data_IF_901342070988
#
_entry.id   IF_901342070988
#
_cell.length_a   1.000
_cell.length_b   1.000
_cell.length_c   1.000
_cell.angle_alpha   90.00
_cell.angle_beta   90.00
_cell.angle_gamma   90.00
#
_symmetry.space_group_name_H-M   'P 1'
#
loop_
_entity.id
_entity.type
_entity.pdbx_description
1 polymer ?
#
# COMPACT_ATOMS: atom_id res chain seq x y z
N UNK A 1 47.76 64.90 44.18
CA UNK A 1 46.41 64.24 43.29
C UNK A 1 45.64 63.83 44.45
N UNK A 2 44.31 63.69 44.63
CA UNK A 2 44.02 62.84 45.64
C UNK A 2 43.34 61.59 45.23
N UNK A 3 43.79 60.89 44.21
CA UNK A 3 43.59 59.41 44.01
C UNK A 3 41.76 59.08 43.45
N UNK A 4 41.23 59.58 43.73
CA UNK A 4 39.26 59.78 43.62
C UNK A 4 39.39 59.57 41.75
N UNK A 5 38.25 58.19 41.74
CA UNK A 5 37.86 57.41 40.11
C UNK A 5 36.63 58.16 40.28
N UNK A 6 36.47 59.57 38.85
CA UNK A 6 35.23 59.53 38.20
C UNK A 6 34.96 58.83 37.49
N UNK A 7 35.42 57.73 37.23
CA UNK A 7 34.78 56.43 36.45
C UNK A 7 34.97 54.92 36.37
N UNK A 8 34.86 53.86 37.17
CA UNK A 8 34.90 53.08 37.59
C UNK A 8 34.92 52.14 36.45
N UNK A 9 36.06 50.92 36.72
CA UNK A 9 35.65 49.93 34.99
C UNK A 9 34.23 48.85 36.03
N UNK A 10 33.80 48.46 34.36
CA UNK A 10 32.37 46.99 35.03
C UNK A 10 32.83 46.70 35.87
N UNK A 11 32.22 46.03 37.09
CA UNK A 11 32.78 45.21 38.32
C UNK A 11 32.79 45.76 39.68
N UNK A 12 33.36 46.93 39.54
CA UNK A 12 33.55 47.73 40.21
C UNK A 12 32.81 49.04 40.81
N UNK A 13 32.90 49.80 42.03
CA UNK A 13 32.17 50.91 42.32
C UNK A 13 32.86 51.40 43.49
N UNK A 14 32.41 52.49 43.84
CA UNK A 14 32.84 53.61 45.17
C UNK A 14 34.44 54.53 44.50
N UNK A 15 34.20 55.93 45.33
CA UNK A 15 35.10 56.37 45.06
C UNK A 15 36.40 56.48 44.56
N UNK A 16 37.07 54.99 44.91
CA UNK A 16 38.21 54.58 44.25
C UNK A 16 38.01 53.43 43.64
N UNK A 17 36.71 52.99 43.18
CA UNK A 17 36.89 51.81 42.55
C UNK A 17 37.26 50.15 43.16
N UNK A 18 37.31 50.24 44.60
CA UNK A 18 38.01 49.15 44.94
C UNK A 18 37.38 48.23 45.44
N UNK A 19 35.71 48.61 45.39
CA UNK A 19 34.63 47.79 45.81
C UNK A 19 34.10 46.88 44.54
N UNK A 20 34.49 45.71 44.84
CA UNK A 20 33.63 44.59 43.49
C UNK A 20 31.94 44.79 43.50
N UNK A 21 31.01 44.76 42.40
CA UNK A 21 30.06 44.55 42.56
C UNK A 21 29.36 43.39 43.38
N UNK A 22 28.27 43.56 44.52
CA UNK A 22 27.98 42.64 45.78
C UNK A 22 27.53 41.89 44.98
N UNK A 23 27.40 40.64 45.48
CA UNK A 23 26.34 39.49 45.08
C UNK A 23 25.01 39.46 44.44
N UNK A 24 24.90 38.80 43.02
CA UNK A 24 23.81 39.45 42.16
C UNK A 24 24.05 40.24 41.36
N UNK A 25 24.86 41.17 41.32
CA UNK A 25 25.18 42.54 40.20
C UNK A 25 26.29 42.50 39.72
N UNK A 26 26.38 43.06 38.29
CA UNK A 26 27.39 43.06 37.91
C UNK A 26 27.36 44.36 36.65
N UNK A 27 28.79 44.53 35.58
CA UNK A 27 28.53 45.85 34.51
C UNK A 27 28.65 46.94 35.33
N UNK A 28 28.57 48.31 34.44
CA UNK A 28 29.04 49.32 34.74
C UNK A 28 27.87 49.82 35.73
N UNK A 29 28.78 50.45 36.95
CA UNK A 29 28.23 50.63 38.52
C UNK A 29 27.50 49.66 38.93
N UNK A 30 27.87 48.96 38.64
CA UNK A 30 26.50 47.34 39.21
C UNK A 30 25.32 47.25 39.37
N UNK A 31 25.01 48.30 38.28
CA UNK A 31 23.48 48.45 37.34
C UNK A 31 22.87 47.66 37.11
N UNK A 32 23.74 45.88 36.72
CA UNK A 32 22.88 44.79 35.88
C UNK A 32 22.68 43.75 37.27
N UNK A 33 21.49 43.02 37.09
CA UNK A 33 21.73 42.11 38.03
C UNK A 33 22.24 40.57 37.41
N UNK A 34 22.12 39.65 38.13
CA UNK A 34 22.29 38.37 37.32
C UNK A 34 20.86 37.84 37.35
N UNK A 35 21.11 36.86 35.97
CA UNK A 35 19.77 36.65 35.31
C UNK A 35 19.41 35.23 36.35
N UNK A 36 17.99 35.32 36.94
CA UNK A 36 17.52 33.84 37.56
C UNK A 36 17.61 33.03 37.34
N UNK A 37 18.20 32.71 35.77
CA UNK A 37 18.20 31.28 35.23
C UNK A 37 19.90 30.58 35.40
N UNK A 38 20.58 31.71 36.17
CA UNK A 38 22.35 31.10 36.46
C UNK A 38 21.79 30.37 37.03
N UNK A 39 22.88 29.57 37.64
CA UNK A 39 22.83 28.16 38.52
C UNK A 39 22.99 29.32 39.78
N UNK A 40 22.74 28.87 41.06
CA UNK A 40 22.98 29.73 41.86
C UNK A 40 22.57 31.19 41.99
N UNK A 41 21.91 31.51 40.81
CA UNK A 41 22.05 32.68 41.03
C UNK A 41 23.14 33.85 40.76
N UNK A 42 24.02 33.34 40.63
CA UNK A 42 25.73 33.96 40.49
C UNK A 42 25.76 34.07 39.37
N UNK A 43 26.49 35.21 38.91
CA UNK A 43 27.46 35.64 37.91
C UNK A 43 28.48 36.47 38.18
N UNK A 44 29.98 36.55 37.34
CA UNK A 44 30.48 37.34 37.16
C UNK A 44 30.23 38.43 36.95
N UNK A 45 30.70 39.28 38.17
CA UNK A 45 30.70 40.61 38.54
C UNK A 45 31.15 41.64 36.87
N UNK A 46 31.90 41.49 36.11
CA UNK A 46 32.54 42.29 35.07
C UNK A 46 31.19 42.03 34.00
N UNK A 47 31.16 41.10 33.66
CA UNK A 47 30.85 40.59 32.28
C UNK A 47 28.65 39.76 31.99
N UNK A 48 28.65 39.17 33.36
CA UNK A 48 27.27 38.81 33.99
C UNK A 48 27.48 37.23 33.37
N UNK A 49 28.36 36.96 32.95
CA UNK A 49 28.22 35.41 32.63
C UNK A 49 28.12 34.24 33.98
N UNK A 50 27.32 33.53 33.74
CA UNK A 50 26.67 32.73 34.98
C UNK A 50 27.76 31.84 35.24
N UNK A 51 28.09 31.73 36.52
CA UNK A 51 29.57 30.71 36.79
C UNK A 51 29.22 28.96 37.07
N UNK A 52 28.01 28.42 37.08
CA UNK A 52 27.76 27.34 36.82
C UNK A 52 26.79 26.97 35.01
N UNK A 53 27.06 28.63 34.78
CA UNK A 53 25.88 28.23 32.80
C UNK A 53 24.54 28.15 33.46
N UNK A 54 23.59 28.07 33.03
CA UNK A 54 22.28 28.10 32.45
C UNK A 54 21.24 26.88 33.20
N UNK A 55 20.41 27.36 33.50
CA UNK A 55 19.30 26.36 33.97
C UNK A 55 18.66 25.88 32.75
N UNK A 56 18.13 24.97 32.79
CA UNK A 56 17.37 24.26 31.30
C UNK A 56 16.44 25.38 30.52
N UNK A 57 16.82 25.49 29.38
CA UNK A 57 15.72 26.36 28.56
C UNK A 57 16.32 27.53 28.24
N UNK A 58 17.78 27.65 28.83
CA UNK A 58 18.32 29.16 28.45
C UNK A 58 19.75 28.88 28.35
N UNK A 59 19.79 29.99 27.58
CA UNK A 59 21.64 29.95 26.54
C UNK A 59 22.48 30.34 27.45
N UNK A 60 23.65 29.98 26.99
CA UNK A 60 24.79 30.67 28.13
C UNK A 60 25.14 31.50 27.17
N UNK A 61 25.75 32.91 27.50
CA UNK A 61 26.50 32.90 28.88
C UNK A 61 25.77 33.36 29.84
N UNK A 62 24.84 34.07 29.59
CA UNK A 62 24.28 35.44 30.57
C UNK A 62 22.99 34.88 30.81
N UNK A 63 22.48 33.63 30.27
CA UNK A 63 21.31 33.28 30.43
C UNK A 63 19.95 34.06 30.44
N UNK A 64 19.91 35.09 29.64
CA UNK A 64 19.17 35.85 29.40
C UNK A 64 18.11 35.34 28.01
N UNK A 65 18.27 34.82 27.37
CA UNK A 65 17.39 33.90 26.15
C UNK A 65 17.39 32.83 26.14
N UNK A 66 15.76 32.74 26.17
CA UNK A 66 15.27 30.94 25.70
C UNK A 66 16.51 30.01 24.76
N UNK A 67 16.72 29.05 25.07
CA UNK A 67 16.54 28.19 23.86
C UNK A 67 16.31 28.32 22.26
N UNK A 68 17.06 28.39 21.49
CA UNK A 68 16.35 28.75 20.23
C UNK A 68 15.85 27.38 19.37
N UNK A 69 14.92 27.53 18.43
CA UNK A 69 14.52 26.24 17.74
C UNK A 69 15.51 25.23 17.66
N UNK A 70 15.38 23.97 17.96
CA UNK A 70 15.82 22.71 17.59
C UNK A 70 16.77 22.37 18.90
N UNK A 71 17.10 23.50 20.22
CA UNK A 71 17.91 23.28 20.95
C UNK A 71 16.66 23.22 22.37
N UNK A 72 17.80 22.58 23.50
CA UNK A 72 16.93 22.22 24.82
C UNK A 72 17.81 21.78 25.72
N UNK A 73 17.06 21.97 27.00
CA UNK A 73 18.55 21.69 28.20
C UNK A 73 18.94 22.71 28.68
N UNK A 74 20.32 22.20 29.71
CA UNK A 74 20.80 22.99 30.27
C UNK A 74 21.55 23.72 29.20
N UNK A 75 22.00 24.94 29.10
CA UNK A 75 22.95 25.54 28.26
C UNK A 75 22.42 25.80 26.87
N UNK A 76 21.48 25.15 26.51
CA UNK A 76 20.88 24.84 25.23
C UNK A 76 21.70 23.59 24.61
N UNK A 77 22.14 22.48 25.52
CA UNK A 77 23.35 21.92 24.95
C UNK A 77 22.79 20.42 24.43
N UNK A 78 21.01 19.93 24.31
CA UNK A 78 20.58 19.23 23.83
C UNK A 78 20.15 19.23 22.78
N UNK A 79 19.63 18.21 21.53
CA UNK A 79 19.18 18.71 20.21
C UNK A 79 17.33 18.10 20.74
N UNK A 80 16.65 18.93 19.76
CA UNK A 80 15.12 18.45 19.64
C UNK A 80 15.57 17.18 19.21
N UNK A 81 14.40 15.95 19.26
CA UNK A 81 13.89 15.07 18.15
C UNK A 81 14.00 15.69 16.81
N UNK A 82 14.63 15.11 16.05
CA UNK A 82 14.43 14.69 14.31
C UNK A 82 12.55 14.58 14.20
N UNK A 83 12.53 13.94 15.25
CA UNK A 83 10.44 13.30 14.79
C UNK A 83 9.59 15.03 15.33
N UNK A 84 10.24 15.53 15.61
CA UNK A 84 9.36 16.71 15.96
C UNK A 84 8.82 17.06 15.33
N UNK A 85 7.88 17.90 14.74
CA UNK A 85 7.76 18.96 13.41
C UNK A 85 8.39 19.92 13.31
N UNK A 86 9.18 20.64 12.33
CA UNK A 86 10.05 21.45 12.21
C UNK A 86 11.10 21.59 13.15
N UNK A 87 11.59 20.19 13.71
CA UNK A 87 12.13 20.14 14.47
C UNK A 87 12.04 21.08 16.04
N UNK A 88 10.73 21.50 16.55
CA UNK A 88 10.59 21.89 17.52
C UNK A 88 10.43 21.24 19.00
N UNK A 89 10.83 21.66 20.02
CA UNK A 89 10.75 20.88 21.27
C UNK A 89 10.46 21.71 22.56
N UNK A 90 9.95 21.68 23.47
CA UNK A 90 10.13 21.89 24.42
C UNK A 90 11.08 22.55 24.96
N UNK A 91 11.55 23.47 25.08
CA UNK A 91 13.27 24.43 25.73
C UNK A 91 13.43 23.64 26.80
N UNK A 92 12.81 23.20 27.82
CA UNK A 92 13.38 22.79 29.29
C UNK A 92 13.47 21.24 29.48
N UNK A 93 12.56 20.60 28.72
CA UNK A 93 11.96 19.71 28.71
C UNK A 93 12.45 18.30 27.18
N UNK A 94 12.23 18.97 26.19
CA UNK A 94 12.42 18.47 25.08
C UNK A 94 11.81 17.42 24.94
N UNK A 95 10.31 18.03 25.26
CA UNK A 95 8.92 17.41 24.91
C UNK A 95 9.10 17.98 23.52
N UNK A 96 8.40 16.81 22.42
CA UNK A 96 8.13 17.70 21.10
C UNK A 96 6.80 18.26 20.92
N UNK A 97 6.53 19.66 20.63
CA UNK A 97 5.07 19.64 20.72
C UNK A 97 4.49 19.26 19.83
N UNK A 98 4.71 18.77 18.74
CA UNK A 98 4.38 17.98 17.60
C UNK A 98 4.80 17.10 17.03
N UNK A 99 4.38 15.81 16.92
CA UNK A 99 5.09 14.67 16.00
C UNK A 99 4.96 14.50 14.30
N UNK A 100 5.79 14.25 13.82
CA UNK A 100 5.54 14.06 12.10
C UNK A 100 4.58 12.74 11.82
N UNK A 101 4.33 12.83 11.03
CA UNK A 101 2.89 11.62 10.81
C UNK A 101 3.31 10.42 11.12
N UNK A 102 2.42 9.56 11.62
CA UNK A 102 2.71 8.45 11.68
C UNK A 102 3.65 7.75 12.99
N UNK A 103 3.90 8.95 14.05
CA UNK A 103 4.80 9.10 15.15
C UNK A 103 3.43 9.77 16.58
N UNK A 104 4.10 9.13 17.81
CA UNK A 104 3.81 9.12 19.19
C UNK A 104 4.39 9.53 19.92
N UNK A 105 4.39 10.16 21.11
CA UNK A 105 4.79 10.23 22.49
C UNK A 105 5.62 11.63 22.52
N UNK A 106 6.47 11.57 23.69
CA UNK A 106 6.79 13.03 24.41
C UNK A 106 7.90 13.41 23.84
N UNK A 107 8.75 12.19 22.94
CA UNK A 107 9.94 12.81 22.15
C UNK A 107 9.72 11.69 20.49
N UNK A 108 8.62 11.65 19.75
CA UNK A 108 8.23 11.03 19.35
C UNK A 108 8.86 9.61 18.30
N UNK A 109 9.05 9.04 19.61
CA UNK A 109 9.78 7.98 19.45
C UNK A 109 8.89 6.51 18.97
N UNK A 110 7.30 6.67 19.60
CA UNK A 110 7.06 5.45 18.96
C UNK A 110 5.72 5.54 17.76
N UNK A 111 5.94 4.40 16.99
CA UNK A 111 5.16 4.46 16.23
C UNK A 111 3.16 4.64 16.69
N UNK A 112 2.81 5.05 15.17
CA UNK A 112 1.10 5.03 15.39
C UNK A 112 1.31 3.53 15.33
N UNK A 113 0.03 2.98 16.28
CA UNK A 113 -0.74 1.62 16.07
C UNK A 113 -1.24 1.34 15.15
N UNK A 114 -1.42 0.07 14.75
CA UNK A 114 -1.58 -0.67 13.35
C UNK A 114 -3.04 -0.12 12.72
N UNK A 115 -3.80 0.32 13.99
CA UNK A 115 -5.25 1.10 13.73
C UNK A 115 -5.33 2.50 13.67
N UNK A 116 -4.28 3.48 13.90
CA UNK A 116 -4.35 4.56 13.91
C UNK A 116 -3.02 5.40 12.73
N UNK A 117 -3.30 6.26 12.55
CA UNK A 117 -2.14 7.12 11.77
C UNK A 117 -2.78 8.73 11.61
N UNK A 118 -1.66 9.40 10.76
CA UNK A 118 -1.67 10.61 10.94
C UNK A 118 -0.57 11.44 12.29
N UNK A 119 -0.84 12.65 12.12
CA UNK A 119 -0.15 13.17 13.18
C UNK A 119 -0.78 12.70 14.45
N UNK A 120 0.23 12.80 15.45
CA UNK A 120 0.23 12.36 16.52
C UNK A 120 -0.63 10.94 17.23
N UNK A 121 -0.97 10.19 15.98
CA UNK A 121 -1.86 8.97 15.90
C UNK A 121 -3.11 9.52 15.78
N UNK A 122 -3.94 10.29 15.81
CA UNK A 122 -5.00 11.13 16.17
C UNK A 122 -6.15 10.56 15.35
N UNK A 123 -6.03 9.67 14.10
CA UNK A 123 -6.78 9.57 12.91
C UNK A 123 -6.82 7.83 13.10
N UNK A 124 -7.97 7.51 13.27
CA UNK A 124 -8.70 5.95 13.09
C UNK A 124 -8.31 5.55 11.73
N UNK A 125 -7.70 4.38 11.51
CA UNK A 125 -8.10 3.71 10.47
C UNK A 125 -9.53 3.40 9.62
N UNK A 126 -9.68 3.02 8.76
CA UNK A 126 -10.88 2.85 8.27
C UNK A 126 -11.24 1.50 8.79
N UNK A 127 -12.89 1.62 8.84
CA UNK A 127 -13.10 0.23 9.51
C UNK A 127 -13.13 -0.91 8.34
N UNK A 128 -13.09 -0.64 7.15
CA UNK A 128 -12.98 -1.66 5.71
C UNK A 128 -11.86 -1.79 5.39
N UNK A 129 -10.89 -1.29 6.01
CA UNK A 129 -9.71 -2.11 5.94
C UNK A 129 -9.56 -3.60 6.48
N UNK A 130 -8.94 -4.61 6.35
CA UNK A 130 -8.77 -5.78 6.57
C UNK A 130 -8.05 -5.45 7.61
N UNK A 131 -8.55 -6.24 8.89
CA UNK A 131 -8.14 -5.96 10.67
C UNK A 131 -8.02 -4.98 10.52
N UNK A 132 -8.80 -3.53 10.07
CA UNK A 132 -8.22 -2.36 10.39
C UNK A 132 -7.35 -1.70 10.39
N UNK A 133 -6.10 -2.21 10.00
CA UNK A 133 -5.00 -2.07 9.72
C UNK A 133 -4.55 -1.09 8.61
N UNK A 134 -3.94 -0.04 8.50
CA UNK A 134 -3.55 1.07 7.83
C UNK A 134 -2.41 1.40 8.11
N UNK A 135 -1.82 2.03 6.89
CA UNK A 135 -0.23 3.11 6.75
C UNK A 135 -0.19 3.82 8.20
N UNK A 136 0.37 3.95 8.71
CA UNK A 136 0.58 5.29 9.70
C UNK A 136 0.67 6.23 9.60
N UNK A 137 0.91 6.48 8.43
CA UNK A 137 1.13 7.53 7.54
C UNK A 137 0.21 8.87 7.14
N UNK A 138 -0.12 7.67 6.23
CA UNK A 138 -1.45 8.12 5.11
C UNK A 138 -2.65 7.97 5.71
N UNK A 139 -2.67 6.88 6.30
CA UNK A 139 -4.05 5.89 7.02
C UNK A 139 -4.80 5.33 5.44
N UNK A 140 -3.65 5.00 4.49
CA UNK A 140 -4.24 4.00 3.36
C UNK A 140 -3.95 2.53 3.44
N UNK A 141 -5.14 2.11 3.75
CA UNK A 141 -5.63 0.65 3.85
C UNK A 141 -3.97 -0.45 3.28
N UNK A 142 -3.99 -1.47 3.89
CA UNK A 142 -3.05 -2.15 2.92
C UNK A 142 -3.72 -3.28 2.08
N UNK A 143 -5.15 -3.33 2.79
CA UNK A 143 -6.00 -4.14 1.67
C UNK A 143 -7.32 -4.17 2.17
N UNK A 144 -8.64 -4.08 1.09
CA UNK A 144 -9.80 -3.53 1.81
C UNK A 144 -10.44 -4.76 2.21
N UNK A 145 -11.72 -4.78 2.72
CA UNK A 145 -12.36 -5.89 3.13
C UNK A 145 -13.15 -6.74 1.38
N UNK A 146 -13.45 -7.29 1.71
CA UNK A 146 -14.30 -8.08 0.28
C UNK A 146 -15.35 -6.70 -0.22
N UNK A 147 -15.27 -6.87 -1.52
CA UNK A 147 -16.56 -6.23 -2.05
C UNK A 147 -16.16 -4.51 -2.46
N UNK A 148 -15.26 -4.39 -1.65
CA UNK A 148 -14.72 -2.57 -1.46
C UNK A 148 -13.06 -2.42 -2.39
N UNK A 149 -13.12 -1.31 -2.77
CA UNK A 149 -11.51 -0.60 -3.15
C UNK A 149 -11.15 0.50 -2.59
N UNK A 150 -10.24 1.25 -3.14
CA UNK A 150 -9.26 2.68 -2.84
C UNK A 150 -8.70 2.73 -1.63
N UNK A 151 -8.03 3.60 -1.77
CA UNK A 151 -7.00 3.76 -0.38
C UNK A 151 -7.71 3.58 0.79
N UNK A 152 -8.93 4.25 1.03
CA UNK A 152 -9.34 3.94 2.65
C UNK A 152 -10.42 2.89 1.95
N UNK A 153 -10.77 2.29 1.33
CA UNK A 153 -11.98 1.35 0.89
C UNK A 153 -13.15 1.99 1.68
N UNK A 154 -13.50 2.67 0.49
CA UNK A 154 -14.28 3.51 0.33
C UNK A 154 -15.78 3.40 -0.58
N UNK A 155 -14.79 3.04 -1.91
CA UNK A 155 -15.31 2.52 -3.39
C UNK A 155 -15.56 1.31 -2.80
N UNK A 156 -16.74 0.99 -3.72
CA UNK A 156 -17.77 -0.48 -4.38
C UNK A 156 -16.73 -1.02 -5.14
N UNK A 157 -16.75 -2.37 -5.50
CA UNK A 157 -16.67 -2.96 -6.74
C UNK A 157 -17.50 -2.15 -7.99
N UNK A 158 -16.66 -2.45 -9.23
CA UNK A 158 -17.51 -2.29 -10.36
C UNK A 158 -18.35 -3.76 -10.25
N UNK A 159 -19.33 -4.11 -11.58
CA UNK A 159 -20.22 -4.91 -11.60
C UNK A 159 -19.74 -6.06 -12.05
N UNK A 160 -18.40 -6.16 -12.69
CA UNK A 160 -18.01 -6.89 -13.38
C UNK A 160 -16.44 -7.55 -12.47
N UNK A 161 -16.51 -7.11 -10.74
CA UNK A 161 -15.82 -7.40 -10.21
C UNK A 161 -15.98 -7.91 -8.81
N UNK A 162 -15.44 -8.58 -8.19
CA UNK A 162 -15.66 -8.79 -6.57
C UNK A 162 -14.23 -9.29 -6.14
N UNK A 163 -14.01 -9.23 -4.93
CA UNK A 163 -13.42 -9.73 -3.71
C UNK A 163 -12.61 -8.87 -3.00
N UNK A 164 -11.69 -9.13 -2.34
CA UNK A 164 -10.82 -7.71 -1.71
C UNK A 164 -10.26 -7.12 -2.55
N UNK A 165 -9.80 -5.80 -2.62
CA UNK A 165 -10.21 -4.93 -3.78
C UNK A 165 -10.18 -4.66 -5.32
N UNK A 166 -11.17 -5.53 -5.32
CA UNK A 166 -11.68 -5.81 -6.57
C UNK A 166 -11.07 -6.81 -7.43
N UNK A 167 -10.15 -7.45 -7.21
CA UNK A 167 -8.90 -7.76 -7.97
C UNK A 167 -9.24 -9.49 -8.78
N UNK A 168 -10.85 -9.52 -8.74
CA UNK A 168 -11.29 -10.89 -8.94
C UNK A 168 -12.71 -10.73 -10.06
N UNK A 169 -12.26 -10.72 -11.24
CA UNK A 169 -13.67 -10.61 -12.50
C UNK A 169 -14.51 -11.86 -11.99
N UNK A 170 -15.74 -11.46 -12.21
CA UNK A 170 -16.82 -12.19 -12.34
C UNK A 170 -16.82 -13.16 -13.31
N UNK A 171 -17.50 -14.77 -13.16
CA UNK A 171 -17.41 -15.66 -14.24
C UNK A 171 -17.94 -14.93 -15.34
N UNK A 172 -17.26 -15.84 -16.46
CA UNK A 172 -17.91 -15.56 -17.64
C UNK A 172 -19.36 -16.21 -17.95
N UNK A 173 -19.89 -17.06 -17.30
CA UNK A 173 -21.05 -17.81 -17.61
C UNK A 173 -22.01 -16.46 -16.45
N UNK A 174 -21.77 -15.57 -15.86
CA UNK A 174 -22.71 -14.59 -15.40
C UNK A 174 -23.10 -13.49 -16.55
N UNK A 175 -24.70 -13.63 -16.50
CA UNK A 175 -25.16 -12.56 -17.32
C UNK A 175 -24.99 -11.22 -16.96
N UNK A 176 -24.34 -11.05 -17.89
CA UNK A 176 -24.11 -9.61 -18.38
C UNK A 176 -22.60 -9.30 -17.59
N UNK A 177 -21.55 -10.41 -17.21
CA UNK A 177 -20.96 -10.60 -16.05
C UNK A 177 -21.05 -9.88 -14.59
N UNK A 178 -22.35 -9.61 -14.56
CA UNK A 178 -22.38 -9.19 -13.04
C UNK A 178 -22.71 -10.38 -12.10
N UNK A 179 -21.65 -9.90 -11.01
CA UNK A 179 -21.54 -10.64 -10.19
C UNK A 179 -21.97 -10.45 -8.92
N UNK A 180 -22.23 -10.87 -7.33
CA UNK A 180 -22.22 -10.25 -6.08
C UNK A 180 -20.84 -10.01 -5.62
N UNK A 181 -20.54 -8.55 -5.36
CA UNK A 181 -18.84 -8.11 -4.57
C UNK A 181 -18.48 -9.25 -3.56
N UNK A 182 -19.56 -9.55 -2.94
CA UNK A 182 -18.52 -10.54 -1.74
C UNK A 182 -18.40 -11.75 -1.91
N UNK A 183 -19.35 -12.35 -2.76
CA UNK A 183 -19.38 -13.91 -2.70
C UNK A 183 -18.76 -14.43 -4.30
N UNK A 184 -18.70 -13.64 -5.17
CA UNK A 184 -18.65 -13.76 -6.61
C UNK A 184 -19.23 -14.43 -7.43
N UNK A 185 -20.67 -14.57 -6.91
CA UNK A 185 -21.65 -15.67 -7.33
C UNK A 185 -22.46 -14.95 -7.96
N UNK A 186 -23.17 -15.35 -9.54
CA UNK A 186 -23.85 -14.61 -10.45
C UNK A 186 -25.10 -14.02 -9.68
N UNK A 187 -25.51 -12.41 -9.60
CA UNK A 187 -26.62 -11.80 -9.08
C UNK A 187 -27.74 -11.62 -9.93
N UNK A 188 -27.44 -11.58 -11.48
CA UNK A 188 -27.97 -11.09 -12.41
C UNK A 188 -28.17 -12.60 -13.41
N UNK A 189 -28.04 -13.62 -12.61
CA UNK A 189 -28.75 -15.20 -13.66
C UNK A 189 -27.22 -15.48 -14.15
N UNK A 190 -27.64 -16.53 -15.21
CA UNK A 190 -26.46 -17.37 -15.66
C UNK A 190 -26.71 -16.99 -17.36
N UNK A 191 -25.20 -17.16 -17.94
CA UNK A 191 -25.52 -16.85 -19.31
C UNK A 191 -25.02 -18.12 -20.22
N UNK A 192 -26.47 -18.99 -20.68
CA UNK A 192 -25.88 -20.13 -21.29
C UNK A 192 -26.13 -21.16 -19.90
N UNK A 193 -26.64 -21.06 -18.47
CA UNK A 193 -26.98 -21.89 -17.78
C UNK A 193 -27.84 -22.09 -17.31
N UNK A 194 -28.48 -23.13 -16.08
CA UNK A 194 -29.77 -22.88 -15.66
C UNK A 194 -29.69 -22.70 -14.12
N UNK A 195 -28.49 -22.73 -13.56
CA UNK A 195 -28.44 -23.05 -12.21
C UNK A 195 -28.26 -21.76 -11.43
N UNK A 196 -28.83 -20.77 -11.47
CA UNK A 196 -28.15 -19.71 -10.85
C UNK A 196 -28.20 -19.36 -9.63
N UNK A 197 -27.29 -19.34 -8.39
CA UNK A 197 -26.31 -18.15 -8.45
C UNK A 197 -24.54 -18.77 -8.95
N UNK A 198 -24.70 -20.33 -9.33
CA UNK A 198 -23.38 -21.07 -9.50
C UNK A 198 -23.37 -21.21 -10.61
N UNK A 199 -24.55 -21.47 -11.99
CA UNK A 199 -24.10 -21.34 -13.44
C UNK A 199 -23.17 -22.31 -13.42
N UNK A 200 -23.23 -23.53 -13.72
CA UNK A 200 -22.33 -24.54 -13.54
C UNK A 200 -23.33 -25.89 -14.69
N UNK A 201 -24.44 -25.60 -14.48
CA UNK A 201 -25.55 -26.87 -15.09
C UNK A 201 -25.63 -26.04 -16.74
N UNK A 202 -24.89 -26.39 -17.85
CA UNK A 202 -25.11 -25.91 -19.35
C UNK A 202 -26.60 -25.59 -19.31
N UNK A 203 -27.36 -25.43 -20.41
CA UNK A 203 -28.40 -25.12 -20.91
C UNK A 203 -28.99 -26.79 -21.67
N UNK A 204 -29.90 -27.41 -21.33
CA UNK A 204 -30.61 -28.36 -22.14
C UNK A 204 -30.09 -28.03 -23.70
N UNK A 205 -30.19 -29.13 -24.33
CA UNK A 205 -29.88 -29.14 -26.14
C UNK A 205 -32.05 -28.68 -26.36
N UNK A 206 -31.59 -27.49 -27.07
CA UNK A 206 -32.92 -26.69 -27.38
C UNK A 206 -33.02 -25.42 -26.64
N UNK A 207 -32.30 -25.43 -25.65
CA UNK A 207 -32.43 -23.95 -25.19
C UNK A 207 -31.10 -23.28 -25.36
N UNK A 208 -31.49 -21.66 -24.79
CA UNK A 208 -30.25 -21.11 -24.82
C UNK A 208 -30.70 -19.23 -23.97
N UNK A 209 -29.45 -18.26 -24.15
CA UNK A 209 -29.10 -17.36 -23.38
C UNK A 209 -29.99 -17.39 -21.85
N UNK A 210 -29.94 -16.58 -21.23
CA UNK A 210 -30.02 -15.73 -19.95
C UNK A 210 -31.58 -16.74 -19.60
N UNK A 211 -30.45 -17.55 -18.14
CA UNK A 211 -30.83 -18.91 -17.66
C UNK A 211 -31.79 -19.87 -18.41
N UNK A 212 -31.17 -19.80 -19.68
CA UNK A 212 -31.74 -20.70 -20.65
C UNK A 212 -33.48 -20.43 -21.39
N UNK A 213 -33.97 -19.41 -20.68
CA UNK A 213 -35.17 -19.11 -21.52
C UNK A 213 -36.01 -19.43 -22.59
N UNK A 214 -34.96 -18.97 -23.68
CA UNK A 214 -35.11 -19.00 -24.76
C UNK A 214 -34.73 -19.92 -25.48
N UNK A 215 -35.87 -20.57 -26.50
CA UNK A 215 -35.44 -22.17 -27.43
C UNK A 215 -34.97 -22.03 -28.79
N UNK A 216 -34.39 -22.79 -29.08
CA UNK A 216 -33.62 -22.60 -30.41
C UNK A 216 -34.39 -22.60 -31.53
N UNK A 217 -34.04 -22.01 -32.99
CA UNK A 217 -34.42 -21.92 -33.99
C UNK A 217 -35.22 -23.31 -34.24
N UNK A 218 -36.39 -23.71 -34.89
CA UNK A 218 -37.28 -24.69 -35.16
C UNK A 218 -36.28 -25.61 -36.49
N UNK A 219 -35.93 -24.26 -37.36
CA UNK A 219 -34.71 -24.48 -38.43
C UNK A 219 -33.60 -24.95 -37.87
N UNK A 220 -33.11 -24.90 -36.56
CA UNK A 220 -31.88 -25.35 -36.90
C UNK A 220 -31.81 -26.94 -36.61
N UNK A 221 -30.79 -27.88 -37.36
CA UNK A 221 -31.13 -28.93 -37.37
C UNK A 221 -31.34 -29.82 -35.53
N UNK A 222 -31.74 -30.88 -35.62
CA UNK A 222 -31.85 -31.81 -34.47
C UNK A 222 -32.52 -30.38 -32.83
N UNK A 223 -32.63 -29.43 -33.28
CA UNK A 223 -33.24 -28.29 -32.11
C UNK A 223 -31.51 -27.83 -31.94
N UNK A 224 -30.22 -27.55 -32.38
CA UNK A 224 -29.29 -27.36 -31.83
C UNK A 224 -28.64 -26.19 -32.43
N UNK A 225 -28.94 -25.38 -31.18
CA UNK A 225 -28.33 -24.00 -31.28
C UNK A 225 -26.92 -23.90 -30.19
N UNK A 226 -26.16 -22.89 -30.40
CA UNK A 226 -25.29 -21.93 -29.19
C UNK A 226 -25.98 -21.95 -28.08
N UNK A 227 -25.42 -22.31 -26.96
CA UNK A 227 -26.08 -22.07 -25.68
C UNK A 227 -26.57 -20.70 -25.30
N UNK A 228 -25.50 -19.78 -25.69
CA UNK A 228 -25.51 -18.28 -25.16
C UNK A 228 -26.15 -17.32 -26.37
N UNK A 229 -25.89 -17.70 -27.49
CA UNK A 229 -26.27 -16.40 -28.73
C UNK A 229 -27.66 -17.09 -29.33
N UNK A 230 -27.60 -18.31 -29.05
CA UNK A 230 -28.94 -18.98 -30.20
C UNK A 230 -28.56 -19.33 -31.12
N UNK A 231 -27.67 -18.72 -31.72
CA UNK A 231 -26.96 -19.62 -33.13
C UNK A 231 -27.22 -20.43 -33.58
N UNK A 232 -27.97 -21.93 -34.74
CA UNK A 232 -27.73 -22.76 -35.04
C UNK A 232 -26.61 -23.40 -35.44
N UNK A 233 -26.08 -24.07 -34.83
CA UNK A 233 -24.67 -24.82 -35.05
C UNK A 233 -24.72 -25.25 -36.53
N UNK A 234 -26.21 -25.90 -37.25
CA UNK A 234 -26.10 -25.81 -37.89
C UNK A 234 -27.82 -25.85 -38.68
N UNK A 235 -27.74 -25.11 -39.87
CA UNK A 235 -29.31 -24.47 -40.71
C UNK A 235 -30.05 -25.52 -41.57
N UNK A 236 -31.05 -26.57 -41.36
CA UNK A 236 -31.55 -27.29 -42.18
C UNK A 236 -32.40 -26.48 -43.31
N UNK A 237 -32.25 -25.95 -44.42
CA UNK A 237 -33.39 -25.20 -45.06
C UNK A 237 -34.02 -26.86 -45.61
N UNK A 238 -35.06 -27.07 -45.68
CA UNK A 238 -36.61 -27.73 -46.28
C UNK A 238 -36.45 -27.43 -47.78
N UNK A 239 -36.08 -26.72 -48.12
CA UNK A 239 -36.55 -25.69 -50.04
C UNK A 239 -35.68 -26.58 -50.78
N UNK A 240 -34.26 -27.03 -49.87
CA UNK A 240 -32.98 -27.08 -50.91
C UNK A 240 -32.51 -28.62 -50.79
N UNK A 241 -33.05 -29.64 -50.69
CA UNK A 241 -33.10 -31.17 -50.52
C UNK A 241 -31.08 -31.03 -50.49
N UNK A 242 -30.94 -30.40 -49.37
CA UNK A 242 -29.43 -30.42 -48.83
C UNK A 242 -29.60 -30.93 -47.99
N UNK A 243 -29.15 -32.62 -47.89
CA UNK A 243 -28.92 -32.96 -46.36
C UNK A 243 -27.87 -32.54 -45.80
N UNK A 244 -28.06 -32.09 -44.85
CA UNK A 244 -26.90 -31.17 -43.75
C UNK A 244 -25.81 -32.36 -43.39
N UNK A 245 -25.05 -31.85 -44.11
CA UNK A 245 -23.74 -32.81 -43.92
C UNK A 245 -23.70 -33.01 -42.45
N UNK A 246 -22.93 -34.58 -42.17
CA UNK A 246 -22.96 -35.35 -41.06
C UNK A 246 -21.89 -34.41 -39.95
N UNK A 247 -21.03 -33.97 -40.80
CA UNK A 247 -19.71 -33.04 -39.96
C UNK A 247 -19.29 -32.22 -41.44
N UNK A 248 -18.62 -31.03 -41.07
CA UNK A 248 -17.82 -30.05 -41.89
C UNK A 248 -16.45 -30.69 -42.09
N UNK A 249 -16.07 -30.84 -43.11
CA UNK A 249 -14.87 -31.45 -44.05
C UNK A 249 -13.50 -30.12 -42.62
N UNK A 250 -12.60 -30.93 -42.76
CA UNK A 250 -11.52 -30.17 -41.13
C UNK A 250 -10.95 -29.00 -42.10
N UNK A 251 -11.65 -27.85 -41.38
CA UNK A 251 -11.22 -26.70 -41.96
C UNK A 251 -11.90 -26.07 -42.18
N UNK A 252 -13.31 -26.37 -42.25
CA UNK A 252 -14.67 -25.66 -42.71
C UNK A 252 -15.66 -25.71 -41.53
N UNK A 253 -16.26 -24.65 -41.48
CA UNK A 253 -17.74 -24.64 -40.64
C UNK A 253 -19.12 -23.82 -41.26
N UNK A 254 -19.81 -23.62 -40.82
CA UNK A 254 -21.30 -22.65 -40.96
C UNK A 254 -21.98 -23.78 -41.70
N UNK A 255 -23.32 -23.17 -41.83
CA UNK A 255 -24.16 -24.60 -42.08
C UNK A 255 -24.17 -24.81 -43.50
N UNK A 256 -23.07 -24.68 -44.65
CA UNK A 256 -22.84 -25.16 -45.55
C UNK A 256 -21.43 -25.73 -45.88
N UNK A 257 -20.64 -25.40 -44.91
CA UNK A 257 -19.33 -26.18 -44.94
C UNK A 257 -18.22 -25.01 -45.87
N UNK A 258 -19.15 -23.89 -46.26
CA UNK A 258 -18.03 -23.18 -47.37
C UNK A 258 -17.09 -22.02 -46.20
N UNK A 259 -17.18 -21.78 -45.09
CA UNK A 259 -16.51 -20.98 -44.53
C UNK A 259 -15.34 -21.52 -44.46
N UNK A 260 -13.94 -20.87 -43.74
CA UNK A 260 -12.96 -21.73 -43.40
C UNK A 260 -12.56 -20.89 -41.98
N UNK A 261 -12.32 -22.22 -40.79
CA UNK A 261 -11.55 -21.91 -39.67
C UNK A 261 -10.63 -21.08 -39.89
N UNK A 262 -11.00 -20.14 -38.61
CA UNK A 262 -9.37 -19.26 -38.75
C UNK A 262 -8.31 -19.37 -38.93
N UNK A 263 -7.40 -18.95 -40.02
CA UNK A 263 -5.91 -19.25 -40.09
C UNK A 263 -4.59 -19.22 -38.76
N UNK A 264 -5.98 -18.77 -37.49
CA UNK A 264 -4.87 -18.50 -36.40
C UNK A 264 -5.84 -19.68 -35.42
N UNK A 265 -6.19 -20.72 -35.49
CA UNK A 265 -6.59 -21.92 -35.14
C UNK A 265 -5.27 -22.64 -34.86
N UNK A 266 -5.17 -23.43 -34.44
CA UNK A 266 -4.09 -24.47 -34.45
C UNK A 266 -4.71 -25.58 -35.68
N UNK A 267 -3.88 -26.04 -36.23
CA UNK A 267 -4.22 -26.67 -37.57
C UNK A 267 -5.56 -26.60 -38.13
N UNK A 268 -5.90 -25.18 -38.14
CA UNK A 268 -7.23 -24.79 -39.27
C UNK A 268 -8.84 -25.96 -38.14
N UNK A 269 -8.36 -26.01 -37.02
CA UNK A 269 -9.54 -26.88 -36.56
C UNK A 269 -10.52 -25.67 -35.64
N UNK A 270 -11.63 -25.73 -36.05
CA UNK A 270 -13.39 -25.22 -35.46
C UNK A 270 -13.88 -26.51 -34.93
N UNK A 271 -14.90 -25.84 -34.36
CA UNK A 271 -16.32 -26.75 -34.42
C UNK A 271 -17.39 -26.08 -35.57
N UNK A 272 -18.73 -26.44 -35.53
CA UNK A 272 -19.63 -25.98 -36.48
C UNK A 272 -19.79 -24.35 -36.85
N UNK A 273 -19.91 -23.88 -35.68
CA UNK A 273 -19.78 -22.41 -35.38
C UNK A 273 -18.52 -21.32 -35.79
N UNK A 274 -17.56 -21.97 -36.34
CA UNK A 274 -16.35 -21.54 -36.73
C UNK A 274 -15.25 -21.54 -34.94
N UNK A 275 -15.90 -21.56 -34.24
CA UNK A 275 -14.90 -21.37 -32.50
C UNK A 275 -13.57 -22.63 -32.61
N UNK A 276 -12.69 -22.32 -32.60
CA UNK A 276 -11.41 -22.82 -32.37
C UNK A 276 -11.25 -23.39 -31.57
N UNK A 277 -10.65 -24.77 -31.88
CA UNK A 277 -10.71 -25.94 -31.06
C UNK A 277 -9.42 -25.32 -29.79
N UNK A 278 -8.34 -24.67 -30.37
CA UNK A 278 -7.54 -24.38 -29.79
C UNK A 278 -6.80 -23.12 -30.83
N UNK A 279 -6.29 -22.22 -29.81
CA UNK A 279 -5.22 -21.10 -30.72
C UNK A 279 -4.20 -20.67 -31.09
N UNK A 280 -3.38 -20.67 -32.05
CA UNK A 280 -2.24 -20.84 -32.05
C UNK A 280 -1.57 -20.41 -31.12
N UNK A 281 -0.02 -20.23 -30.99
CA UNK A 281 0.80 -19.11 -29.83
C UNK A 281 0.27 -17.67 -29.72
N UNK A 282 0.29 -16.96 -28.75
CA UNK A 282 -0.48 -15.67 -28.82
C UNK A 282 -1.44 -15.45 -29.29
N UNK A 283 -2.06 -15.95 -29.51
CA UNK A 283 -4.14 -15.45 -30.04
C UNK A 283 -4.58 -16.03 -28.95
N UNK A 284 -5.99 -15.29 -28.56
CA UNK A 284 -6.62 -15.67 -27.55
C UNK A 284 -8.19 -15.37 -28.16
N UNK A 285 -9.60 -15.22 -27.72
CA UNK A 285 -10.63 -15.31 -28.44
C UNK A 285 -11.29 -16.62 -28.52
N UNK A 286 -12.63 -16.18 -29.20
CA UNK A 286 -13.49 -17.68 -29.76
C UNK A 286 -12.87 -17.87 -31.16
N UNK A 287 -12.80 -17.00 -31.95
CA UNK A 287 -12.00 -17.80 -33.34
C UNK A 287 -10.42 -17.19 -33.39
N UNK A 288 -9.96 -16.84 -32.40
CA UNK A 288 -8.15 -16.52 -31.90
C UNK A 288 -8.30 -15.45 -32.20
N UNK A 289 -9.15 -14.42 -32.43
CA UNK A 289 -8.94 -13.01 -33.39
C UNK A 289 -7.93 -11.50 -32.47
N UNK A 290 -7.52 -12.41 -31.26
CA UNK A 290 -7.04 -11.32 -30.45
C UNK A 290 -5.73 -11.80 -30.43
N UNK A 291 -4.50 -11.35 -31.01
CA UNK A 291 -2.83 -11.51 -31.07
C UNK A 291 -2.45 -10.59 -29.70
N UNK A 292 -1.67 -11.23 -28.76
CA UNK A 292 -0.90 -10.82 -28.21
C UNK A 292 -0.04 -9.41 -28.12
N UNK A 293 -0.46 -8.90 -29.24
CA UNK A 293 0.51 -7.42 -29.93
C UNK A 293 -0.50 -6.45 -30.60
N UNK A 294 -0.70 -6.18 -29.16
CA UNK A 294 -1.26 -4.33 -29.21
C UNK A 294 -2.05 -4.36 -27.83
N UNK A 295 -2.32 -3.61 -26.61
CA UNK A 295 -1.41 -2.16 -26.56
C UNK A 295 -0.32 -2.03 -25.19
N UNK A 296 0.47 -1.94 -25.49
CA UNK A 296 1.33 -0.51 -24.27
C UNK A 296 1.85 0.03 -25.70
N UNK A 297 0.81 1.13 -24.66
CA UNK A 297 1.91 2.34 -25.84
C UNK A 297 2.76 3.03 -25.96
N UNK A 298 3.13 2.56 -26.75
CA UNK A 298 5.27 2.84 -27.30
C UNK A 298 4.93 2.83 -29.00
N UNK A 299 4.47 4.04 -29.28
CA UNK A 299 4.32 4.66 -30.81
C UNK A 299 6.19 4.28 -31.78
N UNK A 300 6.24 2.91 -31.84
CA UNK A 300 7.39 3.29 -32.68
C UNK A 300 6.94 3.67 -33.86
N UNK A 301 7.62 4.91 -34.37
CA UNK A 301 7.53 6.14 -35.58
C UNK A 301 8.79 5.58 -36.13
N UNK A 302 8.53 4.64 -37.50
CA UNK A 302 9.29 3.96 -38.27
C UNK A 302 9.48 5.62 -39.06
N UNK A 303 10.03 5.58 -38.81
CA UNK A 303 10.63 6.92 -39.72
C UNK A 303 12.39 6.52 -40.78
N UNK A 304 11.93 6.06 -42.26
CA UNK A 304 13.17 6.13 -42.86
C UNK A 304 14.11 7.28 -42.87
N UNK A 305 14.89 6.78 -43.47
CA UNK A 305 16.54 7.46 -43.05
C UNK A 305 15.84 9.27 -43.79
N UNK A 306 16.85 9.69 -42.80
CA UNK A 306 16.80 11.61 -43.28
C UNK A 306 17.14 12.38 -42.09
N UNK A 307 18.44 12.49 -41.76
CA UNK A 307 19.70 13.38 -40.90
C UNK A 307 18.76 14.34 -40.30
N UNK A 308 19.76 14.27 -38.97
CA UNK A 308 19.96 15.19 -38.59
C UNK A 308 19.58 16.39 -36.88
N UNK A 309 20.53 15.76 -35.77
CA UNK A 309 20.52 16.90 -35.11
C UNK A 309 19.51 16.49 -33.61
N UNK A 310 19.46 15.52 -32.69
CA UNK A 310 18.82 15.55 -31.74
C UNK A 310 19.13 14.17 -31.04
N UNK A 311 20.02 13.67 -31.31
CA UNK A 311 20.70 12.03 -30.21
C UNK A 311 21.48 12.30 -30.00
N UNK A 312 22.60 12.97 -30.38
CA UNK A 312 23.79 13.52 -29.56
C UNK A 312 24.12 14.05 -27.76
N UNK A 313 23.02 15.06 -27.95
CA UNK A 313 22.52 15.37 -26.17
C UNK A 313 22.14 14.44 -24.99
N UNK A 314 21.63 13.59 -25.04
CA UNK A 314 21.55 12.85 -24.56
C UNK A 314 22.16 11.89 -24.13
N UNK A 315 23.32 11.10 -24.68
CA UNK A 315 24.17 10.22 -24.73
C UNK A 315 25.29 11.18 -24.09
N UNK A 316 25.63 12.24 -24.43
CA UNK A 316 26.53 12.74 -23.20
C UNK A 316 25.94 13.52 -21.92
N UNK A 317 24.95 13.74 -21.61
CA UNK A 317 24.19 13.72 -19.94
C UNK A 317 24.56 12.47 -19.75
N UNK A 318 24.25 11.36 -20.52
CA UNK A 318 24.07 10.04 -19.19
C UNK A 318 25.78 9.82 -19.14
N UNK A 319 26.53 9.54 -19.98
CA UNK A 319 28.32 9.62 -20.21
C UNK A 319 28.85 10.72 -18.99
N UNK A 320 27.90 11.60 -18.93
CA UNK A 320 28.72 12.67 -17.70
C UNK A 320 28.40 12.60 -16.21
N UNK A 321 26.92 11.78 -16.69
CA UNK A 321 26.81 11.81 -14.85
C UNK A 321 27.16 10.40 -14.30
N UNK A 322 27.53 9.61 -15.74
CA UNK A 322 27.94 7.97 -15.35
C UNK A 322 29.76 8.44 -14.95
N UNK A 323 30.20 9.37 -15.43
CA UNK A 323 31.41 9.63 -15.39
C UNK A 323 31.68 10.65 -13.55
N UNK A 324 30.79 11.21 -13.43
CA UNK A 324 30.53 12.14 -12.03
C UNK A 324 30.44 11.19 -10.86
N UNK A 325 29.80 10.15 -11.13
CA UNK A 325 28.92 9.05 -10.25
C UNK A 325 30.18 8.08 -9.90
N UNK A 326 31.25 7.96 -10.78
CA UNK A 326 32.41 7.27 -10.97
C UNK A 326 33.42 7.75 -10.02
N UNK A 327 33.63 8.96 -10.55
CA UNK A 327 34.59 10.18 -9.87
C UNK A 327 33.98 10.42 -8.08
N UNK A 328 33.02 10.64 -7.85
CA UNK A 328 32.11 10.70 -6.64
C UNK A 328 32.39 8.88 -6.06
N UNK A 329 32.38 8.24 -6.19
CA UNK A 329 32.94 6.63 -6.08
C UNK A 329 34.23 6.70 -5.52
N UNK A 330 35.57 7.16 -6.46
CA UNK A 330 36.63 6.65 -6.21
C UNK A 330 37.56 7.76 -5.36
N UNK A 331 36.95 9.44 -4.88
CA UNK A 331 37.01 9.83 -3.96
C UNK A 331 36.19 10.05 -2.78
N UNK A 332 34.79 8.94 -2.77
CA UNK A 332 34.83 8.05 -2.05
C UNK A 332 34.97 7.27 -0.87
N UNK A 333 35.99 6.09 -2.11
CA UNK A 333 36.62 5.11 -1.07
C UNK A 333 38.16 5.42 -0.64
N UNK A 334 38.56 6.53 -1.38
CA UNK A 334 40.00 7.07 -1.09
C UNK A 334 39.86 7.98 0.25
N UNK A 335 38.72 8.23 0.47
CA UNK A 335 38.50 9.21 2.05
C UNK A 335 38.64 8.07 3.03
N UNK A 336 37.89 6.68 3.20
CA UNK A 336 37.46 5.53 3.71
C UNK A 336 38.54 4.72 3.69
N UNK A 337 39.99 4.88 3.07
CA UNK A 337 40.75 4.61 3.30
C UNK A 337 42.31 5.35 3.98
N UNK A 338 41.58 6.40 4.37
CA UNK A 338 42.37 6.91 5.41
C UNK A 338 42.10 7.50 6.56
N UNK A 339 40.77 6.57 6.41
CA UNK A 339 40.35 6.89 8.73
C UNK A 339 40.60 5.27 9.20
N UNK A 340 41.31 4.32 8.65
CA UNK A 340 41.39 3.43 9.14
C UNK A 340 42.92 2.64 9.91
N UNK A 341 43.69 3.88 9.44
CA UNK A 341 45.44 3.61 9.60
C UNK A 341 46.28 4.64 10.86
N UNK A 342 45.28 4.40 11.53
CA UNK A 342 45.20 4.88 13.47
C UNK A 342 44.50 3.98 14.58
N UNK A 343 44.52 2.64 14.22
CA UNK A 343 44.67 1.81 16.06
C UNK A 343 44.95 0.46 15.42
N UNK A 344 45.95 0.15 16.38
CA UNK A 344 46.78 -1.04 16.37
C UNK A 344 45.56 -2.31 17.50
N UNK A 345 45.85 -3.57 16.82
CA UNK A 345 45.13 -4.35 17.32
C UNK A 345 45.49 -5.42 18.29
N UNK A 346 44.74 -5.35 19.87
CA UNK A 346 44.75 -6.46 20.69
C UNK A 346 44.12 -7.18 20.41
N UNK A 347 44.13 -9.24 20.39
CA UNK A 347 43.26 -9.96 20.41
C UNK A 347 43.15 -9.90 22.15
N UNK A 348 42.16 -11.65 22.20
CA UNK A 348 40.58 -12.40 21.80
C UNK A 348 39.54 -12.03 22.38
N UNK A 349 38.14 -12.60 21.88
CA UNK A 349 37.50 -13.60 21.88
C UNK A 349 36.33 -14.01 21.37
N UNK A 350 36.04 -15.37 21.14
CA UNK A 350 35.78 -16.34 19.91
C UNK A 350 33.96 -16.25 20.49
N UNK A 351 32.60 -16.14 20.25
CA UNK A 351 31.55 -16.85 20.41
C UNK A 351 30.27 -16.13 20.09
N UNK A 352 29.44 -16.64 19.04
CA UNK A 352 28.93 -17.80 18.44
C UNK A 352 28.23 -18.03 17.56
N UNK A 353 27.99 -19.26 16.59
CA UNK A 353 27.45 -19.64 15.39
C UNK A 353 25.96 -18.88 14.92
N UNK A 354 25.91 -18.46 13.28
CA UNK A 354 24.30 -19.29 12.72
C UNK A 354 22.58 -19.08 12.89
N UNK A 355 22.59 -17.92 12.55
CA UNK A 355 21.21 -18.32 11.69
C UNK A 355 20.76 -17.77 10.91
N UNK A 356 21.33 -17.19 9.62
CA UNK A 356 20.12 -16.78 8.49
C UNK A 356 20.84 -17.26 6.97
N UNK A 357 20.47 -18.27 6.93
CA UNK A 357 20.13 -19.23 5.13
C UNK A 357 19.30 -20.39 5.70
N UNK A 358 18.19 -20.33 5.79
CA UNK A 358 16.68 -20.71 5.01
C UNK A 358 15.81 -19.97 4.88
N UNK A 359 15.25 -19.67 3.37
CA UNK A 359 14.24 -18.95 2.82
C UNK A 359 14.44 -19.09 1.53
N UNK A 360 14.65 -20.25 0.55
CA UNK A 360 14.44 -20.38 -0.74
C UNK A 360 14.51 -21.66 -1.21
N UNK A 361 12.81 -22.18 -1.39
CA UNK A 361 12.62 -23.64 -2.16
C UNK A 361 11.32 -23.97 -1.79
N UNK A 362 10.42 -23.04 -2.95
CA UNK A 362 8.89 -23.77 -2.52
C UNK A 362 8.48 -23.80 -4.10
N UNK A 363 8.79 -24.68 -5.11
CA UNK A 363 8.47 -24.96 -6.42
C UNK A 363 7.89 -25.78 -6.62
N UNK A 364 6.67 -26.35 -6.75
CA UNK A 364 5.71 -27.53 -7.82
C UNK A 364 6.53 -28.90 -7.65
N UNK A 365 5.30 -30.00 -7.61
CA UNK A 365 5.14 -30.93 -8.08
C UNK A 365 3.75 -31.41 -7.81
N UNK A 366 2.81 -31.83 -9.19
CA UNK A 366 1.87 -32.38 -8.73
C UNK A 366 1.80 -33.91 -8.55
N UNK A 367 1.60 -34.76 -8.41
CA UNK A 367 0.78 -36.20 -8.65
C UNK A 367 0.10 -36.90 -7.91
N UNK A 368 -0.97 -36.88 -8.53
CA UNK A 368 -1.68 -38.20 -8.24
C UNK A 368 -1.44 -39.71 -7.26
N UNK A 369 -2.34 -40.38 -5.95
CA UNK A 369 -3.07 -41.27 -6.34
C UNK A 369 -3.47 -42.16 -4.98
N UNK A 370 -5.11 -42.11 -4.77
CA UNK A 370 -5.71 -43.43 -4.10
C UNK A 370 -5.37 -43.96 -2.93
N UNK A 371 -6.39 -43.96 -2.12
CA UNK A 371 -7.17 -45.26 -1.70
C UNK A 371 -6.58 -46.20 -0.04
N UNK A 372 -7.79 -45.78 0.85
CA UNK A 372 -8.08 -46.58 1.80
C UNK A 372 -6.94 -47.24 2.91
N UNK A 373 -7.09 -46.96 4.18
CA UNK A 373 -7.75 -47.68 5.17
C UNK A 373 -8.16 -47.15 6.35
N UNK A 374 -9.10 -47.24 7.02
CA UNK A 374 -9.64 -47.17 8.47
C UNK A 374 -8.87 -47.50 9.22
N UNK A 375 -8.40 -46.68 10.71
CA UNK A 375 -8.75 -47.09 12.19
C UNK A 375 -9.76 -46.71 12.79
N UNK A 376 -10.66 -47.26 13.56
CA UNK A 376 -10.96 -46.75 14.68
C UNK A 376 -10.89 -46.68 15.76
N UNK A 377 -10.60 -45.34 16.65
CA UNK A 377 -10.43 -44.97 18.22
C UNK A 377 -11.53 -44.44 18.56
N UNK A 378 -12.41 -44.87 19.40
CA UNK A 378 -13.53 -44.75 20.54
C UNK A 378 -13.39 -43.32 21.27
N UNK A 379 -14.37 -42.79 21.91
CA UNK A 379 -15.74 -41.96 22.36
C UNK A 379 -14.73 -42.05 23.91
N UNK A 380 -14.41 -41.03 24.79
CA UNK A 380 -15.35 -41.08 26.13
C UNK A 380 -15.87 -39.77 25.99
N UNK A 381 -17.16 -39.95 26.73
CA UNK A 381 -17.87 -38.37 27.07
C UNK A 381 -17.66 -37.77 28.95
N UNK A 382 -17.50 -37.20 29.18
CA UNK A 382 -18.03 -37.22 30.63
C UNK A 382 -18.75 -35.35 30.62
N UNK A 383 -20.68 -36.49 31.08
CA UNK A 383 -22.07 -35.33 31.77
C UNK A 383 -21.13 -34.23 32.44
N UNK A 384 -21.90 -33.22 32.29
CA UNK A 384 -22.17 -32.13 33.13
C UNK A 384 -23.58 -31.82 33.05
N UNK A 385 -24.51 -31.26 33.20
CA UNK A 385 -26.14 -31.00 33.34
C UNK A 385 -26.24 -30.14 34.30
N UNK A 386 -26.96 -28.99 33.40
CA UNK A 386 -27.96 -27.91 34.52
C UNK A 386 -28.68 -26.92 33.58
N UNK A 387 -29.72 -26.80 34.14
CA UNK A 387 -31.00 -27.06 33.64
C UNK A 387 -31.38 -24.71 32.61
N UNK A 388 -32.12 -25.05 31.48
CA UNK A 388 -33.06 -24.97 30.88
C UNK A 388 -33.91 -23.59 32.52
N UNK A 389 -33.98 -22.48 32.11
CA UNK A 389 -35.87 -21.84 31.52
C UNK A 389 -35.81 -20.84 30.59
N UNK A 390 -36.85 -21.12 29.67
CA UNK A 390 -37.65 -20.66 28.70
C UNK A 390 -39.08 -19.59 29.35
N UNK A 391 -39.33 -18.41 28.81
CA UNK A 391 -40.71 -18.28 28.62
C UNK A 391 -40.44 -16.51 28.11
N UNK A 392 -41.55 -16.13 27.67
CA UNK A 392 -41.69 -14.91 26.91
C UNK A 392 -42.20 -13.62 27.24
N UNK A 393 -41.97 -12.62 26.44
CA UNK A 393 -42.80 -11.60 26.36
C UNK A 393 -42.67 -10.88 24.74
N UNK A 394 -43.91 -10.28 24.81
CA UNK A 394 -45.27 -9.89 24.12
C UNK A 394 -44.27 -8.74 22.82
N UNK A 395 -44.98 -8.90 21.53
CA UNK A 395 -45.34 -8.20 20.35
C UNK A 395 -45.93 -6.83 21.18
N UNK A 396 -45.14 -5.84 20.25
CA UNK A 396 -46.11 -4.58 20.21
C UNK A 396 -45.99 -4.13 19.00
N UNK A 397 -46.33 -4.00 17.50
CA UNK A 397 -46.43 -2.69 16.91
C UNK A 397 -46.84 -1.19 16.98
N UNK A 398 -46.46 -0.35 16.94
CA UNK A 398 -46.41 0.84 15.95
C UNK A 398 -45.69 2.01 15.58
N UNK A 399 -45.70 1.89 14.26
CA UNK A 399 -45.73 3.26 13.23
C UNK A 399 -45.79 4.38 13.80
N UNK A 400 -44.65 5.41 13.47
CA UNK A 400 -45.24 6.84 13.34
C UNK A 400 -44.27 7.32 12.74
N UNK A 401 -44.64 8.04 11.39
CA UNK A 401 -43.91 9.00 10.57
C UNK A 401 -44.59 10.35 10.72
N UNK A 402 -43.56 11.52 10.31
CA UNK A 402 -44.33 12.94 10.12
C UNK A 402 -44.00 13.73 11.24
N UNK A 403 -43.78 15.11 11.04
CA UNK A 403 -43.33 15.96 10.30
C UNK A 403 -42.83 17.57 11.10
N UNK A 404 -42.15 18.13 10.70
CA UNK A 404 -42.34 19.60 10.35
C UNK A 404 -42.22 20.29 11.84
N UNK A 405 -42.02 21.55 11.94
CA UNK A 405 -41.79 22.76 12.93
C UNK A 405 -40.59 23.26 13.31
#
# INVERSE_FOLDING_TARGET
>A
MTGLCLKCKPGYLGDYCDKACGDFFWGQNCSQWCSSYCQNKSCNNINGECYGGCSAGYTSPQCTQVCNAMTHGRNCSETCSMNCTDQKCDPVSGKCYVCIPGLKGDFCDRICNETTYGQNCSQACSRNCTDQKCDPVKGKCSQCVTGLTGDFCNQICAKDKWGPDCQINCRNNCFNLSCDRQTGKCDSGCDGFMDPPDCTVECQSGQWGHNCSNECDSRCKDKSCDRVTGLCVYVCDSHTNLSCPADCPSGYHGSNCTLKCSSTCKNQLCNGLGYCITCLPGHTGLYCENGLNSETGSSSLTFSSGVGIGVAVGAIVIILVDVVVVIVCRTGITTFRNRSNNDSPTAPQQRTYDSLKQMNEYSHSYETSKSTSEVKVKSDKKHDQDDRKTEPYENTSNTVYETVG
#
